data_IF_995612408898
#
_entry.id   IF_995612408898
#
_cell.length_a   1.000
_cell.length_b   1.000
_cell.length_c   1.000
_cell.angle_alpha   90.00
_cell.angle_beta   90.00
_cell.angle_gamma   90.00
#
_symmetry.space_group_name_H-M   'P 1'
#
loop_
_entity.id
_entity.type
_entity.pdbx_description
1 polymer ?
#
# COMPACT_ATOMS: atom_id res chain seq x y z
N UNK A 1 5.46 15.02 -15.28
CA UNK A 1 6.09 14.72 -14.17
C UNK A 1 5.46 13.43 -13.02
N UNK A 2 5.66 12.91 -12.24
CA UNK A 2 4.64 11.75 -11.63
C UNK A 2 4.46 12.59 -10.00
N UNK A 3 3.24 12.37 -9.56
CA UNK A 3 3.28 12.22 -8.09
C UNK A 3 4.09 11.80 -7.24
N UNK A 4 4.68 10.86 -7.56
CA UNK A 4 5.45 9.51 -6.73
C UNK A 4 5.04 8.72 -7.66
N UNK A 5 5.66 7.39 -7.06
CA UNK A 5 5.25 5.92 -7.60
C UNK A 5 4.67 5.27 -5.84
N UNK A 6 3.73 4.34 -6.49
CA UNK A 6 2.88 3.89 -5.73
C UNK A 6 3.06 1.80 -5.78
N UNK A 7 3.16 1.55 -4.69
CA UNK A 7 3.73 -0.03 -5.35
C UNK A 7 2.54 -0.86 -4.19
N UNK A 8 2.25 -1.78 -5.65
CA UNK A 8 1.09 -2.70 -5.32
C UNK A 8 1.50 -4.03 -4.93
N UNK A 9 0.24 -4.58 -3.61
CA UNK A 9 0.97 -6.03 -3.98
C UNK A 9 -0.82 -6.47 -3.43
N UNK A 10 -1.41 -7.29 -4.50
CA UNK A 10 -2.71 -8.04 -4.33
C UNK A 10 -2.59 -8.92 -4.96
N UNK A 11 -2.89 -10.64 -5.13
CA UNK A 11 -3.23 -11.85 -5.88
C UNK A 11 -4.07 -11.71 -6.56
N UNK A 12 -4.85 -10.30 -6.62
CA UNK A 12 -6.60 -10.29 -7.40
C UNK A 12 -6.20 -9.50 -8.87
N UNK A 13 -6.20 -9.92 -9.70
CA UNK A 13 -5.85 -9.13 -10.79
C UNK A 13 -6.51 -8.35 -11.36
N UNK A 14 -7.58 -8.24 -11.27
CA UNK A 14 -9.08 -7.30 -11.44
C UNK A 14 -8.46 -6.20 -10.71
N UNK A 15 -8.37 -5.91 -9.16
CA UNK A 15 -7.93 -5.13 -8.46
C UNK A 15 -6.76 -4.41 -8.85
N UNK A 16 -5.86 -5.40 -9.23
CA UNK A 16 -4.31 -4.97 -9.40
C UNK A 16 -4.76 -3.43 -11.03
N UNK A 17 -5.69 -4.29 -11.87
CA UNK A 17 -5.74 -3.56 -12.95
C UNK A 17 -6.50 -2.06 -12.81
N UNK A 18 -7.30 -2.29 -12.10
CA UNK A 18 -8.64 -0.84 -11.79
C UNK A 18 -7.36 0.04 -10.61
N UNK A 19 -7.00 -0.61 -10.06
CA UNK A 19 -5.72 0.37 -9.32
C UNK A 19 -4.41 1.03 -10.00
N UNK A 20 -3.95 0.25 -10.75
CA UNK A 20 -3.01 0.71 -12.00
C UNK A 20 -3.93 1.71 -12.70
N UNK A 21 -4.95 1.40 -13.56
CA UNK A 21 -5.93 2.46 -14.09
C UNK A 21 -6.04 3.97 -13.21
N UNK A 22 -6.69 3.53 -11.83
CA UNK A 22 -7.05 4.93 -11.72
C UNK A 22 -6.23 5.73 -10.77
N UNK A 23 -5.04 5.06 -10.35
CA UNK A 23 -3.81 5.89 -9.50
C UNK A 23 -2.72 6.50 -11.08
N UNK A 24 -2.97 5.72 -11.98
CA UNK A 24 -2.35 6.20 -12.90
C UNK A 24 -3.01 7.14 -14.10
N UNK A 25 -4.48 6.98 -13.71
CA UNK A 25 -4.94 8.63 -13.99
C UNK A 25 -4.63 10.08 -12.99
N UNK A 26 -4.58 9.14 -11.65
CA UNK A 26 -4.50 10.43 -10.94
C UNK A 26 -3.06 10.92 -10.98
N UNK A 27 -2.18 10.87 -11.74
CA UNK A 27 -0.50 11.23 -12.48
C UNK A 27 0.14 10.37 -11.80
N UNK A 28 0.01 8.91 -11.14
CA UNK A 28 1.20 8.01 -9.99
C UNK A 28 2.06 7.30 -11.24
N UNK A 29 3.19 7.21 -10.15
CA UNK A 29 3.51 5.45 -11.25
C UNK A 29 2.78 4.50 -10.79
N UNK A 30 2.95 3.58 -11.19
CA UNK A 30 2.59 2.24 -10.55
C UNK A 30 2.70 1.09 -10.69
N UNK A 31 3.16 0.32 -9.97
CA UNK A 31 4.21 -0.75 -10.09
C UNK A 31 3.17 -1.79 -9.13
N UNK A 32 2.47 -3.14 -9.70
CA UNK A 32 1.83 -4.04 -9.07
C UNK A 32 2.63 -5.10 -9.41
N UNK A 33 2.24 -6.28 -8.40
CA UNK A 33 2.18 -7.58 -8.10
C UNK A 33 1.56 -8.27 -7.74
N UNK A 34 1.47 -9.57 -7.42
CA UNK A 34 0.65 -10.54 -6.74
C UNK A 34 1.08 -10.87 -5.97
N UNK A 35 2.45 -10.99 -5.52
CA UNK A 35 2.77 -11.74 -4.27
C UNK A 35 4.00 -10.83 -3.57
N UNK A 36 4.22 -11.14 -1.98
CA UNK A 36 4.57 -10.34 -0.75
C UNK A 36 6.23 -10.36 -1.43
N UNK A 37 6.82 -11.46 -2.10
CA UNK A 37 8.34 -11.60 -2.33
C UNK A 37 8.54 -10.49 -2.88
N UNK A 38 7.69 -10.24 -3.92
CA UNK A 38 8.15 -8.95 -4.91
C UNK A 38 8.22 -7.53 -4.47
N UNK A 39 7.28 -7.35 -3.81
CA UNK A 39 6.75 -6.63 -3.07
C UNK A 39 7.97 -5.92 -1.97
N UNK A 40 8.32 -6.98 -1.41
CA UNK A 40 9.82 -6.81 -0.01
C UNK A 40 10.68 -6.20 -0.88
N UNK A 41 11.09 -6.93 -2.17
CA UNK A 41 12.34 -7.05 -3.26
C UNK A 41 12.50 -5.33 -3.38
N UNK A 42 11.54 -4.72 -3.97
CA UNK A 42 11.37 -3.34 -4.35
C UNK A 42 11.07 -2.37 -3.55
N UNK A 43 10.55 -2.85 -1.97
CA UNK A 43 11.11 -1.90 -1.35
C UNK A 43 12.12 -1.76 -0.51
N UNK A 44 12.76 -2.60 -0.27
CA UNK A 44 14.43 -3.16 0.11
C UNK A 44 15.80 -2.37 -0.83
N UNK A 45 14.68 -2.14 -1.80
CA UNK A 45 15.83 -2.05 -3.26
C UNK A 45 15.86 -0.29 -3.36
N UNK A 46 14.79 0.48 -2.44
CA UNK A 46 14.43 1.93 -2.45
C UNK A 46 13.30 2.56 -3.39
N UNK A 47 12.46 1.74 -3.98
CA UNK A 47 11.78 1.87 -4.77
C UNK A 47 10.45 1.95 -4.43
N UNK A 48 10.36 2.66 -4.86
CA UNK A 48 8.23 3.25 -4.32
C UNK A 48 8.16 4.44 -3.29
N UNK A 49 7.44 5.23 -3.01
CA UNK A 49 6.60 6.45 -2.49
C UNK A 49 6.12 5.87 -1.07
N UNK A 50 5.28 4.86 -1.66
CA UNK A 50 3.91 4.88 -1.34
C UNK A 50 3.60 2.86 -1.37
N UNK A 51 3.39 2.13 -0.31
CA UNK A 51 3.01 0.92 -0.19
C UNK A 51 1.08 0.28 -0.75
N UNK A 52 0.73 0.07 -1.39
CA UNK A 52 -0.52 -0.51 -1.04
C UNK A 52 -1.00 -1.89 -1.03
N UNK A 53 -1.28 -2.56 0.03
CA UNK A 53 -1.18 -3.98 -0.07
C UNK A 53 -2.66 -4.57 0.54
N UNK A 54 -2.43 -6.39 0.28
CA UNK A 54 -3.85 -6.80 0.55
C UNK A 54 -2.96 -6.98 2.06
N UNK A 55 -3.86 -8.20 2.80
CA UNK A 55 -3.42 -8.70 3.94
C UNK A 55 -2.94 -10.20 3.01
N UNK A 56 -3.86 -10.72 2.73
CA UNK A 56 -4.02 -12.08 2.19
C UNK A 56 -3.09 -12.42 0.62
N UNK A 57 -1.82 -13.20 0.84
CA UNK A 57 -1.12 -13.15 -0.29
C UNK A 57 -0.49 -13.84 -0.54
N UNK A 58 -0.49 -15.09 -1.64
CA UNK A 58 0.07 -16.46 -1.56
C UNK A 58 0.95 -17.07 -1.09
N UNK A 59 2.10 -16.32 -0.83
CA UNK A 59 3.15 -16.67 -0.17
C UNK A 59 3.57 -15.86 0.98
N UNK A 60 2.85 -14.81 1.40
CA UNK A 60 2.83 -14.35 3.15
C UNK A 60 1.78 -13.70 3.64
N UNK A 61 1.84 -13.21 5.18
CA UNK A 61 0.41 -12.28 4.92
C UNK A 61 1.01 -11.50 4.58
N UNK A 62 0.45 -10.18 4.43
CA UNK A 62 0.74 -8.71 4.35
C UNK A 62 1.15 -8.47 5.37
N UNK A 63 0.03 -8.38 6.53
CA UNK A 63 0.27 -7.60 8.02
C UNK A 63 1.74 -7.78 8.42
N UNK A 64 2.46 -8.86 8.77
CA UNK A 64 3.81 -9.80 8.67
C UNK A 64 5.02 -8.86 7.61
N UNK A 65 4.84 -8.34 6.87
CA UNK A 65 5.67 -7.99 5.87
C UNK A 65 5.55 -6.43 6.46
N UNK A 66 4.38 -5.65 6.87
CA UNK A 66 4.76 -4.41 7.67
C UNK A 66 5.76 -3.78 8.24
N UNK A 67 5.99 -4.48 9.56
CA UNK A 67 6.71 -4.28 10.31
C UNK A 67 8.34 -4.22 9.71
N UNK A 68 8.58 -5.32 8.88
CA UNK A 68 9.96 -5.20 7.85
C UNK A 68 10.12 -4.04 7.20
N UNK A 69 9.27 -3.86 6.37
CA UNK A 69 9.12 -2.52 5.92
C UNK A 69 9.41 -1.28 5.96
N UNK A 70 8.74 -1.33 7.48
CA UNK A 70 8.46 -0.06 8.07
C UNK A 70 10.27 0.02 9.14
N UNK A 71 10.27 -0.99 8.79
CA UNK A 71 12.08 -1.24 9.75
C UNK A 71 13.11 -0.91 8.98
N UNK A 72 13.07 -0.64 7.63
CA UNK A 72 13.81 -0.36 5.98
C UNK A 72 13.82 0.88 5.91
N UNK A 73 12.28 0.99 5.81
CA UNK A 73 11.60 2.38 5.52
C UNK A 73 10.95 3.16 6.34
N UNK A 74 11.15 3.60 7.50
CA UNK A 74 10.18 4.02 8.56
C UNK A 74 9.00 5.02 8.05
N UNK A 75 9.59 5.74 7.21
CA UNK A 75 8.64 7.08 6.81
C UNK A 75 8.06 7.07 5.44
N UNK A 76 8.02 5.68 4.95
CA UNK A 76 7.10 5.19 3.38
C UNK A 76 5.80 5.02 4.41
N UNK A 77 4.85 5.67 3.56
CA UNK A 77 3.47 5.10 4.19
C UNK A 77 2.93 3.92 3.29
N UNK A 78 2.29 3.08 4.24
CA UNK A 78 2.08 1.76 3.85
C UNK A 78 0.16 1.69 4.35
N UNK A 79 -0.42 1.64 3.17
CA UNK A 79 -1.74 1.04 2.74
C UNK A 79 -2.39 0.10 3.12
N UNK A 80 -3.17 -1.01 3.58
CA UNK A 80 -3.32 -2.12 4.07
C UNK A 80 -4.92 -1.77 3.32
N UNK A 81 -5.06 -3.26 2.28
CA UNK A 81 -6.59 -3.59 2.04
C UNK A 81 -6.89 -4.69 2.69
N UNK A 82 -8.04 -5.05 2.85
CA UNK A 82 -8.72 -6.38 3.04
C UNK A 82 -10.20 -6.93 3.08
N UNK A 83 -10.05 -7.84 2.39
CA UNK A 83 -11.48 -8.56 2.25
C UNK A 83 -12.36 -8.79 3.37
N UNK A 84 -11.16 -9.34 4.12
CA UNK A 84 -11.45 -9.81 5.59
C UNK A 84 -11.83 -8.41 6.21
N UNK A 85 -12.86 -7.81 6.59
CA UNK A 85 -12.77 -6.46 7.25
C UNK A 85 -13.50 -6.82 8.42
N UNK A 86 -12.60 -7.38 9.56
CA UNK A 86 -12.87 -7.20 10.75
C UNK A 86 -11.77 -6.34 12.28
N UNK A 87 -12.47 -6.01 13.55
CA UNK A 87 -11.69 -4.78 13.93
C UNK A 87 -10.23 -5.14 13.95
N UNK A 88 -10.05 -6.48 14.43
CA UNK A 88 -8.85 -6.93 14.95
C UNK A 88 -7.99 -7.16 13.48
N UNK A 89 -8.16 -7.20 12.21
CA UNK A 89 -7.12 -7.22 11.44
C UNK A 89 -7.05 -5.35 11.12
N UNK A 90 -7.69 -4.60 11.36
CA UNK A 90 -7.71 -3.00 11.60
C UNK A 90 -6.57 -2.56 13.00
N UNK A 91 -7.11 -3.31 13.43
CA UNK A 91 -6.09 -3.08 15.03
C UNK A 91 -4.61 -3.47 14.67
N UNK A 92 -4.79 -4.75 14.51
CA UNK A 92 -3.48 -5.39 13.60
C UNK A 92 -2.10 -4.45 12.70
N UNK A 93 -2.95 -3.89 11.78
CA UNK A 93 -2.63 -3.02 10.76
C UNK A 93 -1.97 -1.85 11.55
N UNK A 94 -2.88 -1.45 12.45
CA UNK A 94 -2.47 0.03 12.70
C UNK A 94 -1.15 -0.40 13.69
N UNK A 95 -1.14 -1.42 15.11
CA UNK A 95 -0.01 -1.43 15.56
C UNK A 95 0.98 -1.67 14.96
N UNK A 96 1.33 -2.51 13.87
CA UNK A 96 2.16 -2.74 12.91
C UNK A 96 2.96 -1.88 12.27
N UNK A 97 2.45 -0.04 11.80
CA UNK A 97 2.80 0.76 11.47
C UNK A 97 1.61 0.56 9.95
N UNK A 98 1.00 0.45 9.78
CA UNK A 98 -0.07 0.93 8.25
C UNK A 98 -0.47 2.94 8.77
N UNK A 99 -0.35 3.02 8.12
CA UNK A 99 -1.20 4.35 7.95
C UNK A 99 -2.24 4.66 8.00
N UNK A 100 -2.74 3.47 6.79
CA UNK A 100 -4.55 3.34 6.58
C UNK A 100 -5.15 1.96 6.31
N UNK A 101 -5.89 1.70 6.66
CA UNK A 101 -6.85 0.24 6.49
C UNK A 101 -7.69 0.70 5.38
N UNK A 102 -8.05 0.38 4.41
CA UNK A 102 -9.29 0.35 3.99
C UNK A 102 -9.61 -0.66 3.43
N UNK A 103 -10.92 -1.13 3.92
CA UNK A 103 -11.68 -2.70 3.92
C UNK A 103 -11.98 -2.84 2.70
N UNK A 104 -12.39 -3.94 1.97
CA UNK A 104 -12.62 -4.06 0.56
C UNK A 104 -14.27 -4.65 0.33
N UNK A 105 -15.28 -4.21 -0.31
CA UNK A 105 -14.51 -3.11 -1.55
C UNK A 105 -14.88 -1.47 -0.74
N UNK A 106 -14.28 -0.66 -1.32
CA UNK A 106 -13.40 0.00 -1.30
C UNK A 106 -13.94 1.41 -2.56
N UNK A 107 -14.19 2.78 -2.32
CA UNK A 107 -14.58 3.55 -3.00
C UNK A 107 -12.98 3.95 -3.64
N UNK A 108 -13.10 4.43 -4.87
CA UNK A 108 -11.50 4.40 -5.74
C UNK A 108 -11.05 6.14 -5.44
N UNK A 109 -12.26 6.80 -5.48
CA UNK A 109 -11.87 8.27 -4.97
C UNK A 109 -11.35 8.26 -3.54
N UNK A 110 -12.39 7.62 -2.39
CA UNK A 110 -11.73 7.46 -1.18
C UNK A 110 -10.18 6.67 -1.21
N UNK A 111 -10.13 5.79 -1.97
CA UNK A 111 -8.06 5.35 -2.13
C UNK A 111 -7.51 6.48 -2.40
N UNK A 112 -7.92 7.13 -3.16
CA UNK A 112 -7.00 8.11 -4.56
C UNK A 112 -6.74 9.27 -3.15
N UNK A 113 -8.34 9.80 -2.47
CA UNK A 113 -7.73 10.74 -1.49
C UNK A 113 -6.62 10.45 0.43
N UNK A 114 -7.03 8.98 0.04
CA UNK A 114 -6.00 8.64 1.11
C UNK A 114 -3.88 8.27 0.61
N UNK A 115 -3.95 8.27 -0.37
CA UNK A 115 -2.96 7.80 -0.93
C UNK A 115 -2.36 9.24 -1.14
N UNK A 116 -3.07 10.45 -1.52
CA UNK A 116 -2.80 12.12 -1.53
C UNK A 116 -2.21 12.29 0.08
N UNK A 117 -3.15 12.14 0.84
CA UNK A 117 -2.73 12.24 2.19
C UNK A 117 -1.55 12.18 3.03
N UNK A 118 -1.35 10.40 2.49
CA UNK A 118 -0.75 9.83 2.67
C UNK A 118 0.80 10.35 2.47
N UNK A 119 1.04 10.26 1.25
CA UNK A 119 2.27 11.16 0.53
C UNK A 119 2.96 12.96 1.03
N UNK A 120 1.63 13.06 1.10
CA UNK A 120 1.67 15.23 1.60
C UNK A 120 1.99 14.80 3.04
N UNK A 121 1.55 14.08 4.00
CA UNK A 121 2.24 13.76 5.57
C UNK A 121 3.39 13.30 5.59
N UNK A 122 3.93 12.31 4.58
CA UNK A 122 5.26 11.83 4.34
C UNK A 122 6.66 13.26 3.90
N UNK A 123 5.79 13.88 3.17
CA UNK A 123 6.87 14.73 2.44
C UNK A 123 6.70 15.89 3.62
N UNK A 124 5.85 16.49 4.54
CA UNK A 124 6.25 16.88 5.18
C UNK A 124 7.05 16.70 6.53
N UNK A 125 7.00 15.19 6.85
CA UNK A 125 7.68 14.49 8.04
C UNK A 125 9.04 15.12 7.43
N UNK A 126 9.31 14.67 6.16
CA UNK A 126 10.88 14.76 5.75
C UNK A 126 11.40 16.46 5.99
N UNK A 127 10.27 17.13 5.65
CA UNK A 127 10.82 18.50 5.42
C UNK A 127 10.54 18.89 7.28
#
# INVERSE_FOLDING_TARGET
MSRGTVLIADDDRAIRTVLDQALGRAGYEVRSTSNAATLWRWASDGQGDLVITDVVMPDENGLDLLPRIKKIRPEMPIIVMSAQSTIMTAIKAAERGAHEYLPKPFDLKELINVVQRALASATRTRG
#
